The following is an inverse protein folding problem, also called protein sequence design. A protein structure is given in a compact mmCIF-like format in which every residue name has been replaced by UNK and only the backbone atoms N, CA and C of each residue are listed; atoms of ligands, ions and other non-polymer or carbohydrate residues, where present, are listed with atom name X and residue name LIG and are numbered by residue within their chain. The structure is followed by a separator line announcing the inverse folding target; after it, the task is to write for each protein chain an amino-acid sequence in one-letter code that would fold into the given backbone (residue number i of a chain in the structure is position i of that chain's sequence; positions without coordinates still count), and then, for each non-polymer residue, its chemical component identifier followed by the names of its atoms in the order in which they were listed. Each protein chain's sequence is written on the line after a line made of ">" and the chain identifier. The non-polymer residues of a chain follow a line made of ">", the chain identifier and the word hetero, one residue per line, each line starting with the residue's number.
data_IF_997572129447
#
_entry.id   IF_997572129447
#
_cell.length_a   1.000
_cell.length_b   1.000
_cell.length_c   1.000
_cell.angle_alpha   90.00
_cell.angle_beta   90.00
_cell.angle_gamma   90.00
#
_symmetry.space_group_name_H-M   'P 1'
#
loop_
_entity.id
_entity.type
_entity.pdbx_description
1 polymer ?
#
# COMPACT_ATOMS: atom_id res chain seq x y z
N UNK A 1 10.00 -1.77 14.44
CA UNK A 1 10.18 -0.54 13.45
C UNK A 1 9.55 -0.99 12.11
N UNK A 2 8.03 -0.15 12.21
CA UNK A 2 6.95 -0.73 11.06
C UNK A 2 7.65 0.36 9.92
N UNK A 3 8.21 -0.56 8.73
CA UNK A 3 8.54 0.35 7.74
C UNK A 3 7.28 0.19 6.76
N UNK A 4 6.01 -0.46 6.75
CA UNK A 4 5.12 0.25 6.13
C UNK A 4 4.08 1.30 7.08
N UNK A 5 3.75 2.31 6.26
CA UNK A 5 2.59 3.24 7.58
C UNK A 5 1.28 2.56 7.16
N UNK A 6 0.93 2.72 5.77
CA UNK A 6 -0.46 2.56 5.39
C UNK A 6 -0.51 1.77 4.32
N UNK A 7 -1.73 1.28 3.97
CA UNK A 7 -2.05 0.67 2.48
C UNK A 7 -2.60 1.92 2.11
N UNK A 8 -2.92 1.55 1.03
CA UNK A 8 -3.47 2.87 0.06
C UNK A 8 -4.72 2.18 -0.70
N UNK A 9 -5.94 2.44 -0.46
CA UNK A 9 -7.38 2.27 -1.09
C UNK A 9 -7.63 3.63 -1.87
N UNK A 10 -8.05 2.76 -3.08
CA UNK A 10 -8.37 4.12 -4.48
C UNK A 10 -9.03 2.42 -5.34
N UNK A 11 -9.73 3.34 -6.07
CA UNK A 11 -10.36 2.13 -7.30
C UNK A 11 -9.41 1.59 -8.21
N UNK A 12 -8.40 2.81 -8.10
CA UNK A 12 -6.50 2.07 -9.24
C UNK A 12 -6.38 0.97 -8.24
N UNK A 13 -6.33 0.76 -7.01
CA UNK A 13 -5.55 0.28 -6.16
C UNK A 13 -6.60 -1.39 -6.31
N UNK A 14 -7.90 -1.35 -6.04
CA UNK A 14 -8.80 -2.28 -6.26
C UNK A 14 -8.25 -2.83 -7.37
N UNK A 15 -8.28 -2.27 -8.24
CA UNK A 15 -7.84 -2.40 -9.68
C UNK A 15 -6.79 -3.50 -9.87
N UNK A 16 -5.77 -3.07 -9.11
CA UNK A 16 -3.85 -3.73 -9.21
C UNK A 16 -4.78 -5.17 -8.46
N UNK A 17 -5.30 -4.89 -6.98
CA UNK A 17 -5.28 -5.95 -6.34
C UNK A 17 -5.54 -7.24 -7.21
N UNK A 18 -6.89 -7.26 -8.12
CA UNK A 18 -7.15 -7.98 -9.27
C UNK A 18 -6.33 -9.06 -9.57
N UNK A 19 -4.50 -7.98 -9.69
CA UNK A 19 -3.33 -8.57 -10.66
C UNK A 19 -2.61 -8.97 -9.14
N UNK A 20 -2.70 -8.86 -8.03
CA UNK A 20 -2.04 -9.42 -7.17
C UNK A 20 -1.49 -8.50 -6.53
N UNK A 21 -1.09 -7.10 -7.32
CA UNK A 21 -0.67 -5.73 -6.94
C UNK A 21 -1.05 -5.10 -5.66
N UNK A 22 -0.28 -5.14 -4.46
CA UNK A 22 -0.28 -4.46 -3.37
C UNK A 22 0.10 -3.08 -3.70
N UNK A 23 -0.92 -2.14 -3.07
CA UNK A 23 -0.45 -0.78 -3.02
C UNK A 23 -0.02 -0.36 -1.54
N UNK A 24 1.23 0.58 -1.49
CA UNK A 24 1.62 0.85 0.43
C UNK A 24 2.16 2.13 0.27
N UNK A 25 2.05 3.08 1.51
CA UNK A 25 3.38 4.09 1.33
C UNK A 25 4.01 4.09 2.49
N UNK A 26 4.79 4.03 2.77
CA UNK A 26 6.38 3.38 2.95
C UNK A 26 6.89 4.82 3.69
N UNK A 27 7.90 4.81 4.06
CA UNK A 27 8.76 5.97 4.73
C UNK A 27 9.39 6.66 3.71
N UNK A 28 10.17 7.20 3.17
CA UNK A 28 10.45 7.81 2.48
C UNK A 28 12.14 7.33 2.13
N UNK A 29 13.30 7.36 3.50
CA UNK A 29 14.38 6.86 3.58
C UNK A 29 14.22 5.22 3.09
N UNK A 30 13.29 4.67 3.40
CA UNK A 30 13.30 2.86 3.08
C UNK A 30 13.80 2.28 1.62
N UNK A 31 14.19 1.42 1.84
CA UNK A 31 15.46 0.79 0.14
C UNK A 31 14.41 0.00 -0.26
N UNK A 32 14.53 -0.40 -1.54
CA UNK A 32 13.58 -1.67 -1.79
C UNK A 32 14.04 -2.80 -1.23
N UNK A 33 14.82 -3.14 -1.17
CA UNK A 33 15.78 -4.38 -0.71
C UNK A 33 14.94 -4.69 0.68
N UNK A 34 15.36 -3.09 1.56
CA UNK A 34 14.85 -3.30 3.10
C UNK A 34 13.07 -3.48 2.73
N UNK A 35 12.49 -3.33 2.24
CA UNK A 35 10.86 -3.21 2.18
C UNK A 35 10.60 -5.16 1.25
N UNK A 36 11.16 -5.30 1.09
CA UNK A 36 11.41 -6.96 0.28
C UNK A 36 11.58 -7.32 1.39
N UNK A 37 12.34 -8.08 2.03
CA UNK A 37 12.83 -8.60 2.87
C UNK A 37 11.67 -8.58 3.98
N UNK A 38 11.26 -7.21 4.67
CA UNK A 38 10.33 -7.29 5.58
C UNK A 38 8.85 -8.33 4.90
N UNK A 39 8.27 -7.91 4.30
CA UNK A 39 6.98 -8.24 3.39
C UNK A 39 7.22 -9.43 3.27
N UNK A 40 8.11 -10.25 2.72
CA UNK A 40 8.40 -11.77 2.56
C UNK A 40 8.51 -12.12 3.79
N UNK A 41 9.42 -11.65 5.29
CA UNK A 41 9.62 -12.48 6.26
C UNK A 41 8.06 -12.07 7.26
N UNK A 42 7.53 -10.63 7.25
CA UNK A 42 6.44 -10.53 7.88
C UNK A 42 5.03 -11.26 7.33
N UNK A 43 4.77 -11.63 6.21
CA UNK A 43 3.07 -12.02 5.91
C UNK A 43 3.55 -13.17 5.44
N UNK A 44 5.08 -13.70 5.25
CA UNK A 44 5.06 -15.74 4.90
C UNK A 44 5.02 -15.33 3.20
N UNK A 45 5.24 -14.40 2.52
CA UNK A 45 4.77 -14.33 1.12
C UNK A 45 6.01 -14.07 0.39
N UNK A 46 6.08 -14.63 -1.20
CA UNK A 46 7.07 -14.64 -2.33
C UNK A 46 6.56 -13.16 -3.06
N UNK A 47 7.79 -12.29 -3.27
CA UNK A 47 7.74 -10.76 -3.93
C UNK A 47 8.59 -11.30 -5.83
N UNK A 48 7.52 -10.65 -6.06
CA UNK A 48 7.94 -11.08 -7.49
C UNK A 48 8.81 -9.89 -8.13
N UNK A 49 7.87 -8.80 -7.53
CA UNK A 49 8.41 -7.12 -8.25
C UNK A 49 8.20 -6.35 -7.29
N UNK A 50 8.59 -5.21 -7.10
CA UNK A 50 8.18 -4.10 -6.25
C UNK A 50 8.66 -3.00 -7.43
N UNK A 51 7.77 -1.58 -7.47
CA UNK A 51 7.95 -0.59 -8.46
C UNK A 51 7.64 0.22 -6.75
N UNK A 52 8.63 1.37 -6.88
CA UNK A 52 8.52 2.55 -5.82
C UNK A 52 8.40 3.91 -6.76
N UNK A 53 7.60 4.63 -6.04
CA UNK A 53 7.56 6.25 -6.68
C UNK A 53 7.49 7.34 -5.64
N UNK A 54 7.64 8.40 -4.82
CA UNK A 54 7.81 9.02 -4.54
C UNK A 54 6.60 10.08 -4.53
N UNK A 55 5.74 10.40 -3.82
CA UNK A 55 4.48 11.46 -3.60
C UNK A 55 5.17 12.33 -4.04
N UNK A 56 4.08 13.81 -5.18
CA UNK A 56 4.90 15.53 -4.49
C UNK A 56 4.04 15.60 -3.30
N UNK A 57 4.84 16.18 -2.79
CA UNK A 57 3.85 16.92 -1.65
C UNK A 57 3.10 17.69 -1.50
N UNK A 58 2.32 17.80 -1.14
CA UNK A 58 1.19 18.84 -1.58
C UNK A 58 1.12 19.80 -0.63
N UNK A 59 1.41 21.24 -0.97
CA UNK A 59 1.16 22.51 0.40
C UNK A 59 -0.13 22.33 0.49
N UNK A 60 -0.51 22.66 1.76
CA UNK A 60 -1.54 22.58 2.69
C UNK A 60 -1.80 23.78 3.40
N UNK A 61 -2.56 25.17 3.35
CA UNK A 61 -2.09 26.00 3.76
C UNK A 61 -3.40 25.98 5.18
N UNK A 62 -3.60 25.95 5.81
CA UNK A 62 -4.53 25.96 7.03
C UNK A 62 -4.29 27.59 7.96
N UNK A 63 -5.08 28.39 7.58
CA UNK A 63 -5.38 29.74 8.35
C UNK A 63 -3.95 30.17 7.87
N UNK A 64 -3.32 31.34 8.91
CA UNK A 64 -2.17 31.93 8.51
C UNK A 64 -0.86 31.05 8.68
N UNK A 65 -1.07 29.67 9.15
CA UNK A 65 -0.35 28.78 9.22
C UNK A 65 0.12 28.20 7.56
N UNK A 66 1.08 28.03 6.82
CA UNK A 66 1.64 27.10 5.66
C UNK A 66 2.40 25.25 6.13
N UNK A 67 1.64 24.48 6.01
CA UNK A 67 2.50 23.30 6.17
C UNK A 67 2.48 22.48 4.94
N UNK A 68 3.87 21.75 4.80
CA UNK A 68 3.61 20.55 3.86
C UNK A 68 3.07 19.23 4.52
N UNK A 69 2.57 18.11 3.83
CA UNK A 69 2.20 17.22 4.34
C UNK A 69 3.75 16.20 4.35
N UNK A 70 3.77 15.15 5.11
CA UNK A 70 4.59 14.59 5.41
C UNK A 70 4.81 13.79 4.09
N UNK A 71 6.35 13.73 3.47
CA UNK A 71 6.58 13.01 2.40
C UNK A 71 6.36 11.41 2.47
N UNK A 72 5.87 10.62 1.59
CA UNK A 72 6.04 9.21 1.67
C UNK A 72 6.52 8.69 0.34
N UNK A 73 7.00 7.54 -0.06
CA UNK A 73 7.16 6.91 -1.20
C UNK A 73 6.10 5.41 -1.07
N UNK A 74 5.75 5.56 -2.48
CA UNK A 74 4.39 4.92 -2.46
C UNK A 74 5.30 3.62 -3.37
N UNK A 75 4.85 2.25 -2.68
CA UNK A 75 5.43 1.00 -3.24
C UNK A 75 4.19 0.24 -4.27
N UNK A 76 4.26 -0.35 -5.22
CA UNK A 76 3.62 -1.51 -5.53
C UNK A 76 4.09 -2.18 -5.81
N UNK A 77 3.56 -3.31 -5.06
CA UNK A 77 4.38 -4.84 -4.61
C UNK A 77 3.48 -6.42 -5.18
N UNK A 78 4.42 -6.62 -6.36
CA UNK A 78 3.58 -7.89 -6.78
C UNK A 78 3.93 -9.17 -6.47
N UNK A 79 2.82 -10.05 -5.91
CA UNK A 79 2.95 -10.97 -5.35
C UNK A 79 3.43 -12.68 -6.33
N UNK A 80 3.82 -13.11 -5.67
CA UNK A 80 3.61 -14.79 -6.30
C UNK A 80 2.52 -15.16 -6.71
N UNK A 81 1.93 -16.00 -7.75
CA UNK A 81 0.14 -16.44 -7.68
C UNK A 81 0.23 -17.33 -6.44
N UNK A 82 -1.09 -17.38 -5.66
CA UNK A 82 -1.10 -18.05 -4.38
C UNK A 82 -0.92 -17.34 -3.41
N UNK A 83 -0.22 -16.71 -3.57
CA UNK A 83 0.21 -15.70 -2.06
C UNK A 83 -1.09 -14.38 -1.82
N UNK A 84 -1.48 -14.07 -0.27
CA UNK A 84 -2.34 -12.91 -0.30
C UNK A 84 -2.48 -12.57 0.87
N UNK A 85 -1.98 -11.47 1.22
CA UNK A 85 -1.77 -10.45 2.66
C UNK A 85 -3.61 -10.90 3.24
N UNK A 86 -3.54 -11.52 4.32
CA UNK A 86 -4.47 -11.39 4.87
C UNK A 86 -5.35 -10.52 5.38
N UNK A 87 -4.95 -9.17 5.91
CA UNK A 87 -5.23 -8.49 6.27
C UNK A 87 -6.25 -7.58 5.18
N UNK A 88 -5.91 -7.81 4.21
CA UNK A 88 -7.14 -7.10 2.73
C UNK A 88 -8.45 -7.76 2.51
N UNK A 89 -7.48 -9.33 2.71
CA UNK A 89 -8.61 -10.09 2.68
C UNK A 89 -10.26 -10.07 2.93
N UNK A 90 -9.64 -9.93 4.70
CA UNK A 90 -10.92 -9.64 5.40
C UNK A 90 -12.24 -8.40 4.85
N UNK A 91 -11.52 -7.38 4.79
CA UNK A 91 -12.51 -5.78 4.01
C UNK A 91 -13.11 -6.73 2.43
N UNK A 92 -12.80 -7.60 1.91
CA UNK A 92 -13.11 -8.23 0.79
C UNK A 92 -14.41 -8.83 0.82
N UNK A 93 -14.45 -9.24 2.60
CA UNK A 93 -16.25 -9.91 2.63
C UNK A 93 -16.93 -8.96 3.11
N UNK A 94 -16.68 -7.85 3.69
CA UNK A 94 -17.36 -6.38 3.83
C UNK A 94 -18.10 -6.04 2.80
N UNK A 95 -17.06 -5.39 1.76
CA UNK A 95 -17.44 -4.99 0.48
C UNK A 95 -18.67 -5.36 -0.45
N UNK A 96 -18.51 -6.68 -0.56
CA UNK A 96 -19.47 -7.71 -1.41
C UNK A 96 -20.87 -8.01 -0.44
N UNK A 97 -20.85 -7.69 1.25
CA UNK A 97 -21.84 -7.91 1.27
C UNK A 97 -22.40 -6.57 0.74
N UNK A 98 -21.90 -5.42 0.71
CA UNK A 98 -23.16 -4.14 1.02
C UNK A 98 -23.61 -4.03 -0.37
N UNK A 99 -23.11 -4.97 -1.52
CA UNK A 99 -23.58 -4.82 -3.03
C UNK A 99 -24.53 -5.56 -2.97
N UNK A 100 -24.82 -6.55 -2.34
CA UNK A 100 -26.04 -7.61 -2.86
C UNK A 100 -26.92 -7.90 -1.89
N UNK A 101 -26.84 -5.70 -1.00
CA UNK A 101 -28.00 -5.44 -0.52
C UNK A 101 -29.17 -4.76 -0.86
N UNK A 102 -29.39 -4.67 -2.20
CA UNK A 102 -30.19 -3.30 -2.77
C UNK A 102 -30.93 -4.54 -3.87
#
# INVERSE_FOLDING_TARGET
>A
MDKIKYAVFTEKTVRLLRKNQYTSNVESKSTRTEIKRWVELFFGVKVIAMNSHRIPGKSRRRRPLRGHKMHYKRMIITLQAGYSIPSISLERKEMNFTQNTS
#
